data_IF_514874926382
#
_entry.id   IF_514874926382
#
_cell.length_a   1.000
_cell.length_b   1.000
_cell.length_c   1.000
_cell.angle_alpha   90.00
_cell.angle_beta   90.00
_cell.angle_gamma   90.00
#
_symmetry.space_group_name_H-M   'P 1'
#
loop_
_entity.id
_entity.type
_entity.pdbx_description
1 polymer ?
#
# COMPACT_ATOMS: atom_id res chain seq x y z
N UNK A 1 -10.12 80.53 3.81
CA UNK A 1 -11.24 81.06 3.04
C UNK A 1 -11.93 79.84 3.08
N UNK A 2 -13.69 80.30 2.92
CA UNK A 2 -14.22 79.29 2.50
C UNK A 2 -15.39 79.37 1.45
N UNK A 3 -15.47 78.27 1.65
CA UNK A 3 -16.49 78.06 0.05
C UNK A 3 -17.59 76.43 -0.15
N UNK A 4 -17.80 76.29 0.42
CA UNK A 4 -19.38 76.26 -0.01
C UNK A 4 -19.71 74.70 -0.90
N UNK A 5 -20.09 73.77 -0.23
CA UNK A 5 -20.97 72.68 -1.25
C UNK A 5 -22.54 73.35 -1.91
N UNK A 6 -23.28 72.51 -2.13
CA UNK A 6 -23.85 71.48 -2.76
C UNK A 6 -24.49 71.13 -4.13
N UNK A 7 -24.07 69.79 -4.59
CA UNK A 7 -25.31 69.00 -5.64
C UNK A 7 -25.10 67.67 -5.66
N UNK A 8 -26.39 66.81 -5.46
CA UNK A 8 -27.53 66.75 -5.70
C UNK A 8 -28.57 65.91 -6.77
N UNK A 9 -28.09 65.05 -6.35
CA UNK A 9 -29.22 63.82 -6.07
C UNK A 9 -29.12 62.76 -7.20
N UNK A 10 -29.19 61.72 -7.23
CA UNK A 10 -30.66 60.44 -7.49
C UNK A 10 -29.57 59.01 -8.67
N UNK A 11 -29.68 58.11 -8.14
CA UNK A 11 -29.49 56.91 -8.66
C UNK A 11 -29.44 55.96 -7.44
N UNK A 12 -30.09 55.33 -7.13
CA UNK A 12 -30.40 53.57 -6.46
C UNK A 12 -29.85 52.63 -7.37
N UNK A 13 -29.95 51.51 -6.16
CA UNK A 13 -28.59 50.70 -6.43
C UNK A 13 -29.01 49.60 -8.09
N UNK A 14 -27.65 49.35 -8.47
CA UNK A 14 -26.81 48.68 -9.62
C UNK A 14 -26.59 47.66 -8.44
N UNK A 15 -27.06 46.46 -7.96
CA UNK A 15 -26.90 45.18 -8.26
C UNK A 15 -25.84 44.32 -9.06
N UNK A 16 -25.07 44.48 -8.21
CA UNK A 16 -23.54 43.61 -8.64
C UNK A 16 -23.19 42.25 -7.33
N UNK A 17 -23.71 42.06 -7.31
CA UNK A 17 -23.70 40.55 -6.54
C UNK A 17 -22.69 39.91 -7.46
N UNK A 18 -21.37 39.79 -7.95
CA UNK A 18 -20.72 39.46 -8.70
C UNK A 18 -19.80 38.65 -8.18
N UNK A 19 -20.12 36.65 -7.91
CA UNK A 19 -19.22 35.64 -7.76
C UNK A 19 -19.12 35.06 -6.51
N UNK A 20 -19.89 35.10 -5.55
CA UNK A 20 -20.24 33.86 -4.55
C UNK A 20 -20.38 33.10 -5.67
N UNK A 21 -20.04 31.82 -5.96
CA UNK A 21 -20.90 30.58 -6.17
C UNK A 21 -20.25 30.07 -7.81
N UNK A 22 -19.20 29.65 -7.55
CA UNK A 22 -18.83 28.57 -8.67
C UNK A 22 -18.03 27.62 -7.50
N UNK A 23 -18.42 26.97 -6.97
CA UNK A 23 -17.61 26.13 -6.23
C UNK A 23 -17.90 25.10 -7.94
N UNK A 24 -16.89 24.67 -8.26
CA UNK A 24 -17.21 23.67 -9.19
C UNK A 24 -17.97 22.30 -8.53
N UNK A 25 -18.82 22.37 -9.62
CA UNK A 25 -19.89 21.05 -9.41
C UNK A 25 -19.44 20.01 -9.12
N UNK A 26 -19.47 19.40 -8.14
CA UNK A 26 -19.12 17.82 -7.83
C UNK A 26 -19.89 17.15 -9.12
N UNK A 27 -19.07 16.81 -10.29
CA UNK A 27 -18.64 16.28 -11.25
C UNK A 27 -19.39 14.63 -10.54
N UNK A 28 -20.78 14.10 -11.56
CA UNK A 28 -21.56 12.95 -10.70
C UNK A 28 -19.67 11.80 -10.34
N UNK A 29 -19.95 11.78 -9.04
CA UNK A 29 -19.51 10.68 -8.36
C UNK A 29 -20.63 9.16 -9.17
N UNK A 30 -19.56 8.86 -10.34
CA UNK A 30 -20.05 7.63 -10.47
C UNK A 30 -19.35 6.47 -9.09
N UNK A 31 -20.71 5.98 -8.68
CA UNK A 31 -20.48 5.18 -8.04
C UNK A 31 -19.54 4.27 -8.26
N UNK A 32 -18.19 4.20 -8.13
CA UNK A 32 -17.83 2.91 -9.66
C UNK A 32 -17.55 2.00 -8.22
N UNK A 33 -18.79 1.26 -8.75
CA UNK A 33 -18.84 0.13 -7.02
C UNK A 33 -17.40 -0.97 -7.80
N UNK A 34 -16.85 -1.14 -6.30
CA UNK A 34 -15.60 -1.70 -6.49
C UNK A 34 -16.11 -2.79 -6.63
N UNK A 35 -15.40 -3.60 -7.86
CA UNK A 35 -15.41 -4.99 -8.30
C UNK A 35 -15.19 -6.22 -7.33
N UNK A 36 -16.48 -6.82 -6.32
CA UNK A 36 -16.06 -7.86 -5.23
C UNK A 36 -14.40 -8.44 -5.36
N UNK A 37 -13.62 -8.73 -6.75
CA UNK A 37 -12.90 -9.00 -7.11
C UNK A 37 -11.39 -8.13 -6.24
N UNK A 38 -11.47 -6.68 -6.14
CA UNK A 38 -10.77 -6.03 -6.14
C UNK A 38 -10.34 -6.22 -4.52
N UNK A 39 -11.54 -5.97 -4.06
CA UNK A 39 -11.52 -6.33 -2.61
C UNK A 39 -11.09 -7.16 -1.90
N UNK A 40 -11.37 -8.82 -2.37
CA UNK A 40 -10.68 -9.74 -1.97
C UNK A 40 -9.04 -9.72 -2.74
N UNK A 41 -8.62 -9.09 -3.60
CA UNK A 41 -7.43 -8.77 -3.52
C UNK A 41 -6.63 -8.35 -2.75
N UNK A 42 -7.09 -6.87 -2.53
CA UNK A 42 -6.60 -5.83 -1.16
C UNK A 42 -6.90 -6.76 -0.14
N UNK A 43 -7.61 -7.94 0.15
CA UNK A 43 -7.89 -8.68 1.60
C UNK A 43 -6.19 -9.64 1.50
N UNK A 44 -6.27 -9.91 0.08
CA UNK A 44 -5.12 -11.31 0.79
C UNK A 44 -4.02 -10.54 0.32
N UNK A 45 -3.65 -9.33 -0.46
CA UNK A 45 -2.42 -8.74 -0.40
C UNK A 45 -2.21 -8.34 1.13
N UNK A 46 -2.74 -7.48 1.78
CA UNK A 46 -2.65 -7.30 3.10
C UNK A 46 -2.10 -8.78 4.15
N UNK A 47 -3.35 -9.52 3.85
CA UNK A 47 -2.81 -10.50 4.50
C UNK A 47 -1.73 -11.35 4.69
N UNK A 48 -1.49 -11.50 3.20
CA UNK A 48 0.22 -12.35 2.60
C UNK A 48 1.79 -11.08 3.25
N UNK A 49 1.41 -9.93 2.98
CA UNK A 49 1.78 -9.12 3.51
C UNK A 49 2.54 -9.42 4.97
N UNK A 50 1.12 -8.86 5.54
CA UNK A 50 1.56 -9.04 7.35
C UNK A 50 2.13 -10.34 7.46
N UNK A 51 1.55 -11.98 7.03
CA UNK A 51 2.61 -12.65 7.40
C UNK A 51 3.54 -12.57 6.80
N UNK A 52 3.73 -12.13 5.49
CA UNK A 52 5.59 -12.02 5.40
C UNK A 52 6.39 -11.38 6.28
N UNK A 53 5.56 -10.16 6.61
CA UNK A 53 6.68 -9.15 7.63
C UNK A 53 7.00 -9.77 8.61
N UNK A 54 5.65 -10.88 9.26
CA UNK A 54 5.93 -11.48 11.24
C UNK A 54 6.92 -12.55 11.01
N UNK A 55 6.14 -13.29 9.76
CA UNK A 55 7.40 -14.39 9.14
C UNK A 55 8.71 -14.27 9.48
N UNK A 56 9.19 -13.39 8.63
CA UNK A 56 10.86 -13.00 8.14
C UNK A 56 10.89 -11.91 9.90
N UNK A 57 10.52 -11.26 10.41
CA UNK A 57 11.02 -10.67 11.87
C UNK A 57 10.90 -12.32 12.73
N UNK A 58 10.00 -13.19 12.52
CA UNK A 58 10.69 -14.33 13.87
C UNK A 58 11.98 -15.10 13.37
N UNK A 59 12.09 -15.27 11.72
CA UNK A 59 12.99 -15.67 11.35
C UNK A 59 14.49 -15.27 11.54
N UNK A 60 14.58 -13.71 11.06
CA UNK A 60 15.53 -13.05 11.51
C UNK A 60 15.92 -13.09 13.30
N UNK A 61 14.50 -13.19 14.42
CA UNK A 61 14.94 -13.01 15.31
C UNK A 61 15.59 -14.28 16.08
N UNK A 62 15.46 -15.53 15.43
CA UNK A 62 16.04 -16.70 15.47
C UNK A 62 17.39 -16.91 15.24
N UNK A 63 18.11 -15.92 13.81
CA UNK A 63 19.09 -16.32 13.16
C UNK A 63 20.15 -15.06 13.36
N UNK A 64 19.86 -14.11 13.63
CA UNK A 64 20.59 -12.85 14.12
C UNK A 64 20.13 -11.94 15.37
N UNK A 65 21.15 -11.76 16.15
CA UNK A 65 21.18 -11.10 17.29
C UNK A 65 19.71 -10.04 16.92
N UNK A 66 19.26 -10.14 18.21
CA UNK A 66 17.63 -8.54 18.43
C UNK A 66 17.58 -7.64 17.16
N UNK A 67 19.01 -7.06 16.98
CA UNK A 67 19.64 -5.50 16.48
C UNK A 67 19.01 -5.20 14.89
N UNK A 68 18.90 -6.50 14.26
CA UNK A 68 18.59 -6.15 13.14
C UNK A 68 17.25 -6.00 12.43
N UNK A 69 15.94 -6.35 13.57
CA UNK A 69 14.82 -6.75 13.37
C UNK A 69 14.13 -5.33 12.96
N UNK A 70 14.27 -4.30 13.64
CA UNK A 70 14.39 -2.60 13.48
C UNK A 70 14.03 -2.05 12.04
N UNK A 71 15.90 -2.64 11.66
CA UNK A 71 16.23 -2.51 9.97
C UNK A 71 14.90 -3.79 8.79
N UNK A 72 14.92 -5.01 9.46
CA UNK A 72 13.64 -5.07 8.55
C UNK A 72 12.20 -4.88 9.03
N UNK A 73 11.61 -4.60 9.65
CA UNK A 73 10.30 -3.33 9.43
C UNK A 73 10.47 -2.18 8.91
N UNK A 74 11.32 -1.74 9.26
CA UNK A 74 11.91 -0.30 8.08
C UNK A 74 11.84 -0.26 6.81
N UNK A 75 12.84 -1.27 6.43
CA UNK A 75 12.54 -2.07 4.94
C UNK A 75 11.42 -2.56 4.36
N UNK A 76 10.29 -3.01 4.77
CA UNK A 76 9.29 -3.29 4.84
C UNK A 76 7.98 -2.32 4.76
N UNK A 77 8.43 -0.96 5.41
CA UNK A 77 7.39 0.54 5.41
C UNK A 77 7.96 0.81 4.40
N UNK A 78 9.52 1.35 4.37
CA UNK A 78 10.27 1.64 2.84
C UNK A 78 9.49 1.13 1.67
N UNK A 79 9.89 -0.11 1.40
CA UNK A 79 9.24 -1.04 0.16
C UNK A 79 7.87 -0.64 0.24
N UNK A 80 7.11 -0.59 0.88
CA UNK A 80 5.44 0.06 0.85
C UNK A 80 5.62 1.34 0.09
N UNK A 81 6.34 2.42 0.92
CA UNK A 81 6.05 3.23 0.63
C UNK A 81 7.32 3.61 -1.10
N UNK A 82 8.22 2.97 -0.93
CA UNK A 82 8.62 2.92 -2.56
C UNK A 82 7.86 2.58 -3.74
N UNK A 83 6.79 1.51 -3.11
CA UNK A 83 6.18 1.08 -4.33
C UNK A 83 4.93 2.06 -4.81
N UNK A 84 4.31 2.73 -3.61
CA UNK A 84 3.65 3.86 -3.93
C UNK A 84 4.05 5.13 -4.22
N UNK A 85 5.03 5.54 -4.38
CA UNK A 85 6.36 6.60 -4.72
C UNK A 85 6.21 6.32 -6.65
N UNK A 86 6.86 4.91 -6.58
CA UNK A 86 7.03 4.41 -8.27
C UNK A 86 5.79 5.36 -8.53
N UNK A 87 4.77 4.32 -8.21
CA UNK A 87 2.88 4.37 -8.67
C UNK A 87 2.65 5.85 -9.28
N UNK A 88 3.67 6.71 -8.12
CA UNK A 88 3.10 8.55 -8.66
C UNK A 88 3.80 8.78 -10.09
N UNK A 89 4.75 8.43 -10.51
CA UNK A 89 5.25 8.27 -11.48
C UNK A 89 5.08 8.03 -12.97
N UNK A 90 4.58 6.59 -12.41
CA UNK A 90 4.22 5.60 -13.24
C UNK A 90 2.83 6.18 -14.63
N UNK A 91 3.05 6.12 -15.79
CA UNK A 91 1.96 6.17 -16.32
C UNK A 91 0.51 5.10 -16.15
N UNK A 92 -0.92 5.54 -16.01
CA UNK A 92 -1.61 4.39 -15.82
C UNK A 92 -1.66 3.04 -16.55
N UNK A 93 -1.60 3.32 -18.14
CA UNK A 93 -1.42 2.25 -19.02
C UNK A 93 -0.17 1.45 -18.94
N UNK A 94 0.85 1.81 -17.78
CA UNK A 94 2.01 0.11 -17.49
C UNK A 94 1.52 -0.37 -16.49
N UNK A 95 0.56 0.23 -15.52
CA UNK A 95 -0.08 -0.33 -14.29
C UNK A 95 -0.89 -1.66 -14.49
N UNK A 96 -1.07 -2.81 -14.99
CA UNK A 96 -2.17 -3.90 -14.71
C UNK A 96 -2.08 -4.50 -13.42
N UNK A 97 -3.12 -4.26 -12.62
CA UNK A 97 -3.48 -4.54 -11.58
C UNK A 97 -3.33 -6.15 -10.85
N UNK A 98 -3.54 -7.20 -11.94
CA UNK A 98 -3.59 -8.73 -11.85
C UNK A 98 -2.03 -8.90 -12.26
N UNK A 99 -1.21 -8.04 -12.93
CA UNK A 99 0.37 -8.47 -13.11
C UNK A 99 0.63 -8.03 -12.04
N UNK A 100 0.31 -7.01 -11.40
CA UNK A 100 1.49 -6.19 -10.08
C UNK A 100 1.47 -7.11 -8.68
N UNK A 101 0.02 -7.95 -9.03
CA UNK A 101 -0.61 -9.09 -7.88
C UNK A 101 0.35 -10.46 -8.51
N UNK A 102 0.04 -11.10 -9.16
CA UNK A 102 1.01 -11.75 -9.65
C UNK A 102 2.67 -12.03 -9.59
N UNK A 103 2.95 -10.46 -9.79
CA UNK A 103 4.64 -10.18 -9.04
C UNK A 103 4.77 -10.16 -7.49
N UNK A 104 3.43 -9.50 -6.99
CA UNK A 104 3.71 -9.74 -5.64
C UNK A 104 3.96 -11.30 -5.63
N UNK A 105 2.85 -11.97 -5.47
CA UNK A 105 2.69 -13.54 -5.37
C UNK A 105 3.83 -14.66 -5.92
N UNK A 106 4.22 -14.00 -6.95
CA UNK A 106 5.61 -14.60 -7.24
C UNK A 106 6.96 -14.18 -6.43
N UNK A 107 7.16 -13.02 -5.83
CA UNK A 107 8.02 -12.45 -5.06
C UNK A 107 8.05 -12.69 -3.87
N UNK A 108 6.82 -13.15 -3.33
CA UNK A 108 7.56 -14.24 -1.35
C UNK A 108 8.12 -15.53 -2.02
N UNK A 109 7.39 -16.51 -2.30
CA UNK A 109 8.27 -17.47 -2.62
C UNK A 109 10.03 -16.98 -2.86
N UNK A 110 10.41 -16.41 -3.90
CA UNK A 110 11.48 -15.93 -4.74
C UNK A 110 11.97 -15.77 -3.64
N UNK A 111 11.73 -14.78 -2.77
CA UNK A 111 12.68 -13.85 -1.28
C UNK A 111 12.54 -14.98 -0.49
N UNK A 112 11.66 -16.02 0.15
CA UNK A 112 12.27 -16.95 1.13
C UNK A 112 13.55 -18.29 0.31
N UNK A 113 13.18 -18.47 -1.19
CA UNK A 113 13.66 -19.63 -1.28
C UNK A 113 15.50 -18.53 -1.55
N UNK A 114 15.49 -17.52 -1.85
CA UNK A 114 17.16 -16.61 -1.91
C UNK A 114 17.39 -16.32 -0.35
N UNK A 115 16.64 -16.49 0.79
CA UNK A 115 17.52 -16.47 1.67
C UNK A 115 17.55 -17.85 2.82
N UNK A 116 16.77 -18.94 2.46
CA UNK A 116 16.75 -20.05 3.13
C UNK A 116 17.52 -21.49 2.24
N UNK A 117 17.12 -21.06 1.06
CA UNK A 117 17.58 -22.47 0.05
C UNK A 117 19.01 -22.35 -0.52
N UNK A 118 19.85 -20.73 -0.51
CA UNK A 118 20.92 -20.38 -1.21
C UNK A 118 22.15 -20.81 -0.19
N UNK A 119 23.22 -20.81 0.11
CA UNK A 119 24.44 -20.60 0.39
C UNK A 119 25.15 -19.41 0.39
N UNK A 120 24.23 -18.49 -0.08
CA UNK A 120 24.20 -17.06 0.21
C UNK A 120 23.93 -16.78 1.34
N UNK A 121 22.96 -17.05 1.50
CA UNK A 121 22.33 -17.00 3.17
C UNK A 121 23.54 -16.41 4.03
N UNK A 122 24.43 -17.21 4.19
CA UNK A 122 25.79 -17.35 4.61
C UNK A 122 26.33 -15.89 4.51
N UNK A 123 26.37 -15.68 2.98
CA UNK A 123 27.81 -14.67 2.48
C UNK A 123 26.96 -13.30 2.74
N UNK A 124 25.34 -13.22 2.71
CA UNK A 124 24.03 -12.22 2.95
C UNK A 124 24.04 -11.91 4.61
N UNK A 125 24.46 -12.29 5.26
CA UNK A 125 24.51 -12.50 6.77
C UNK A 125 25.80 -11.23 7.43
N UNK A 126 27.19 -11.22 6.41
CA UNK A 126 28.09 -10.82 6.22
C UNK A 126 27.95 -9.54 5.59
N UNK A 127 27.00 -8.98 4.73
CA UNK A 127 26.97 -8.28 3.95
C UNK A 127 25.90 -7.21 3.92
N UNK A 128 25.86 -5.66 3.77
CA UNK A 128 24.95 -5.04 4.50
C UNK A 128 23.82 -4.64 3.12
N UNK A 129 23.85 -5.62 2.01
CA UNK A 129 22.73 -5.82 1.54
C UNK A 129 21.90 -6.77 1.72
N UNK A 130 22.10 -7.84 2.89
CA UNK A 130 20.48 -8.41 3.11
C UNK A 130 19.59 -7.81 3.09
N UNK A 131 19.30 -6.50 3.39
CA UNK A 131 17.92 -6.08 3.86
C UNK A 131 17.17 -5.68 2.33
N UNK A 132 17.75 -5.75 1.47
CA UNK A 132 17.28 -5.26 0.01
C UNK A 132 16.56 -6.30 -0.69
N UNK A 133 16.74 -7.87 0.18
CA UNK A 133 15.74 -8.91 -1.20
C UNK A 133 14.57 -8.81 -0.03
N UNK A 134 14.14 -8.80 1.03
CA UNK A 134 12.62 -8.60 2.05
C UNK A 134 12.17 -7.14 1.09
N UNK A 135 12.59 -6.50 0.50
CA UNK A 135 12.43 -5.20 -0.31
C UNK A 135 11.82 -5.11 -1.48
N UNK A 136 11.79 -6.29 -1.92
CA UNK A 136 10.94 -6.59 -2.99
C UNK A 136 9.46 -6.81 -3.14
N UNK A 137 9.33 -7.63 -2.86
CA UNK A 137 7.91 -8.41 -2.31
C UNK A 137 7.06 -7.13 -1.50
N UNK A 138 7.61 -6.35 -0.36
CA UNK A 138 7.07 -5.10 -0.11
C UNK A 138 6.95 -4.02 -0.82
N UNK A 139 7.68 -3.32 -1.94
CA UNK A 139 7.41 -3.11 -2.95
C UNK A 139 6.34 -3.31 -4.07
N UNK A 140 6.40 -4.49 -4.57
CA UNK A 140 4.81 -5.08 -5.33
C UNK A 140 3.59 -4.62 -4.25
N UNK A 141 3.75 -4.93 -3.18
CA UNK A 141 2.57 -4.83 -2.05
C UNK A 141 2.30 -3.42 -2.50
N UNK A 142 3.12 -2.58 -2.57
CA UNK A 142 2.94 -1.08 -2.01
C UNK A 142 2.81 -0.28 -3.06
N UNK A 143 3.07 -1.06 -4.49
CA UNK A 143 2.79 -0.51 -6.13
C UNK A 143 1.25 -0.93 -5.81
N UNK A 144 0.55 -2.15 -5.56
CA UNK A 144 -0.76 -2.30 -5.94
C UNK A 144 -0.96 -1.62 -4.88
N UNK A 145 -1.62 -1.55 -3.63
CA UNK A 145 -2.32 -1.03 -2.91
C UNK A 145 -2.19 0.54 -3.42
N UNK A 146 -1.13 1.27 -3.48
CA UNK A 146 -1.35 2.65 -3.44
C UNK A 146 -2.12 2.66 -5.32
N UNK A 147 -2.28 1.99 -6.25
CA UNK A 147 -3.07 1.65 -7.27
C UNK A 147 -4.24 1.68 -7.07
N UNK A 148 -4.69 0.49 -6.74
CA UNK A 148 -6.19 0.21 -5.92
C UNK A 148 -6.69 1.58 -5.21
N UNK A 149 -5.86 1.81 -4.08
CA UNK A 149 -6.20 3.15 -3.33
C UNK A 149 -6.77 4.32 -4.18
N UNK A 150 -6.02 4.46 -5.40
CA UNK A 150 -5.97 5.28 -5.99
C UNK A 150 -6.97 5.50 -7.02
N UNK A 151 -7.40 4.29 -7.63
CA UNK A 151 -8.55 4.13 -8.50
C UNK A 151 -9.78 3.89 -8.16
N UNK A 152 -10.07 3.88 -6.65
CA UNK A 152 -11.20 3.91 -5.71
C UNK A 152 -11.29 4.70 -4.85
N UNK A 153 -10.25 5.68 -4.63
CA UNK A 153 -10.62 6.99 -3.65
C UNK A 153 -11.86 7.31 -2.65
N UNK A 154 -12.71 6.96 -3.86
CA UNK A 154 -14.36 7.49 -3.26
C UNK A 154 -14.81 6.81 -2.52
N UNK A 155 -14.42 5.08 -2.70
CA UNK A 155 -14.79 4.24 -1.86
C UNK A 155 -14.19 3.70 -0.89
N UNK A 156 -12.91 4.55 -0.51
CA UNK A 156 -11.73 4.26 0.10
C UNK A 156 -12.13 3.78 1.67
N UNK A 157 -13.10 3.98 2.70
CA UNK A 157 -13.80 3.04 3.26
C UNK A 157 -14.00 1.76 3.52
N UNK A 158 -14.50 0.66 2.25
CA UNK A 158 -14.15 -0.69 1.82
C UNK A 158 -13.08 -1.36 1.60
N UNK A 159 -12.02 -0.53 0.58
CA UNK A 159 -10.73 -1.17 0.77
C UNK A 159 -10.09 -0.95 2.01
N UNK A 160 -10.11 -0.13 2.97
CA UNK A 160 -9.59 0.06 4.17
C UNK A 160 -10.10 -0.82 5.06
N UNK A 161 -11.47 -1.15 5.13
CA UNK A 161 -11.97 -2.44 5.70
C UNK A 161 -11.84 -3.60 5.49
N UNK A 162 -11.56 -3.85 4.04
CA UNK A 162 -10.75 -5.31 3.36
C UNK A 162 -8.91 -5.48 4.06
N UNK A 163 -8.39 -4.02 3.69
CA UNK A 163 -7.11 -4.47 4.33
C UNK A 163 -6.96 -4.64 5.54
N UNK A 164 -7.69 -3.97 6.47
CA UNK A 164 -7.26 -4.09 8.14
C UNK A 164 -7.86 -5.39 8.32
N UNK A 165 -8.99 -6.00 7.93
CA UNK A 165 -9.58 -7.53 7.98
C UNK A 165 -8.92 -8.34 7.81
N UNK A 166 -7.66 -8.12 6.48
CA UNK A 166 -7.11 -9.16 6.10
C UNK A 166 -5.21 -9.36 6.89
N UNK A 167 -5.04 -7.81 7.32
CA UNK A 167 -3.99 -7.47 8.63
C UNK A 167 -4.29 -8.15 9.98
N UNK A 168 -5.85 -8.30 10.12
CA UNK A 168 -5.79 -8.28 11.49
C UNK A 168 -6.31 -10.21 11.71
N UNK A 169 -6.43 -10.95 10.38
CA UNK A 169 -6.40 -12.37 10.45
C UNK A 169 -5.32 -13.12 9.64
N UNK A 170 -4.05 -12.02 9.79
CA UNK A 170 -2.81 -12.70 9.43
C UNK A 170 -2.07 -12.33 10.63
N UNK A 171 -2.57 -11.82 11.55
CA UNK A 171 -2.06 -11.52 13.26
C UNK A 171 -2.29 -12.62 13.86
N UNK A 172 -3.91 -12.99 13.58
CA UNK A 172 -4.23 -14.49 14.24
C UNK A 172 -3.58 -15.80 13.43
N UNK A 173 -3.73 -15.50 12.36
CA UNK A 173 -2.79 -16.87 11.52
C UNK A 173 -1.99 -17.13 11.44
N UNK A 174 -0.83 -16.29 11.70
CA UNK A 174 0.65 -16.44 11.28
C UNK A 174 1.37 -17.40 12.54
N UNK A 175 0.71 -17.23 13.57
CA UNK A 175 1.54 -18.00 14.57
C UNK A 175 1.02 -19.55 14.98
N UNK A 176 -0.47 -20.08 14.73
CA UNK A 176 -0.09 -21.43 13.99
C UNK A 176 -0.06 -21.72 12.68
N UNK A 177 0.65 -21.18 11.79
CA UNK A 177 0.68 -21.25 10.29
C UNK A 177 2.33 -21.83 10.68
N UNK A 178 2.25 -20.52 11.60
CA UNK A 178 4.56 -21.04 11.71
C UNK A 178 4.53 -22.23 12.72
N UNK A 179 3.85 -22.52 13.62
CA UNK A 179 3.99 -23.58 14.18
C UNK A 179 3.33 -24.97 13.39
N UNK A 180 2.20 -24.71 12.78
CA UNK A 180 1.98 -26.27 11.64
C UNK A 180 2.73 -26.41 10.35
N UNK A 181 3.25 -25.72 9.79
CA UNK A 181 3.68 -25.60 8.32
C UNK A 181 5.25 -25.23 8.43
N UNK A 182 5.95 -24.73 9.82
CA UNK A 182 7.06 -24.20 9.32
C UNK A 182 7.07 -22.52 9.00
N UNK A 183 8.02 -21.68 9.22
CA UNK A 183 7.74 -20.15 8.64
C UNK A 183 8.17 -20.58 7.37
N UNK A 184 8.50 -21.67 6.69
CA UNK A 184 9.08 -21.44 5.13
C UNK A 184 7.67 -22.43 4.45
N UNK A 185 6.58 -23.72 5.00
CA UNK A 185 5.36 -24.11 4.24
C UNK A 185 4.51 -22.78 4.09
N UNK A 186 3.96 -21.97 5.60
CA UNK A 186 3.11 -21.05 5.48
C UNK A 186 3.07 -19.89 4.42
N UNK A 187 4.23 -19.24 4.15
CA UNK A 187 4.50 -18.14 3.02
C UNK A 187 4.59 -18.87 1.66
N UNK A 188 5.02 -20.60 0.97
CA UNK A 188 4.90 -20.98 0.47
C UNK A 188 3.33 -21.11 -0.05
N UNK A 189 2.57 -21.62 0.49
CA UNK A 189 0.97 -22.05 0.30
C UNK A 189 0.12 -20.07 0.41
N UNK A 190 0.33 -19.26 0.79
CA UNK A 190 0.35 -17.90 0.25
C UNK A 190 0.65 -17.44 -1.01
N UNK A 191 1.97 -18.20 -1.56
CA UNK A 191 2.20 -17.11 -2.61
C UNK A 191 1.39 -18.13 -3.99
N UNK A 192 0.68 -19.83 -3.55
CA UNK A 192 0.01 -20.32 -4.53
C UNK A 192 -1.23 -19.85 -4.44
N UNK A 193 -1.47 -19.45 -2.79
CA UNK A 193 -3.24 -19.00 -3.16
C UNK A 193 -3.22 -17.58 -4.14
N UNK A 194 -1.77 -16.71 -4.07
CA UNK A 194 -2.04 -15.47 -4.63
C UNK A 194 -2.40 -15.54 -6.47
N UNK A 195 -1.49 -16.68 -7.22
CA UNK A 195 -1.59 -16.93 -8.38
C UNK A 195 -2.80 -17.74 -8.55
#
# INVERSE_FOLDING_TARGET
MVSRTPSGRAGGPSDRGEAMGSRPTRSGGRDVAIPGRILAATFLVALAGVCLEVALVRVFALLFRYHHLFLLVSVAVCGLGLGGLIRTYLPDRWIRLWAVALLFGLSIPATLLLLFRSPLAARLVETPWLPAVPLVPFLFAGLFLAEVFRRYAAQGGALYFADLSGAALAALLILPLLQWLGGIGACLLLGVLLC
#
